data_IF_148884254771
#
_entry.id   IF_148884254771
#
_cell.length_a   1.000
_cell.length_b   1.000
_cell.length_c   1.000
_cell.angle_alpha   90.00
_cell.angle_beta   90.00
_cell.angle_gamma   90.00
#
_symmetry.space_group_name_H-M   'P 1'
#
loop_
_entity.id
_entity.type
_entity.pdbx_description
1 polymer ?
#
# COMPACT_ATOMS: atom_id res chain seq x y z
N UNK A 1 -6.87 -20.83 4.46
CA UNK A 1 -6.50 -19.10 4.70
C UNK A 1 -6.14 -18.19 3.96
N UNK A 2 -6.41 -16.97 3.58
CA UNK A 2 -5.44 -16.38 3.03
C UNK A 2 -4.74 -15.66 4.02
N UNK A 3 -3.15 -15.38 3.70
CA UNK A 3 -2.12 -14.86 4.59
C UNK A 3 -2.26 -13.66 4.16
N UNK A 4 -2.12 -12.27 5.08
CA UNK A 4 -1.86 -11.33 4.46
C UNK A 4 -0.75 -10.54 5.21
N UNK A 5 0.40 -10.16 4.71
CA UNK A 5 1.45 -9.49 5.74
C UNK A 5 1.40 -7.52 5.36
N UNK A 6 1.08 -7.14 6.98
CA UNK A 6 1.31 -5.60 6.28
C UNK A 6 2.58 -5.61 6.74
N UNK A 7 3.44 -4.64 6.15
CA UNK A 7 5.15 -4.23 6.03
C UNK A 7 5.15 -3.20 7.30
N UNK A 8 5.79 -3.61 8.55
CA UNK A 8 6.08 -2.76 9.89
C UNK A 8 6.76 -2.62 10.35
N UNK A 9 8.17 -1.78 9.13
CA UNK A 9 9.22 -1.25 9.15
C UNK A 9 9.48 0.48 10.06
N UNK A 10 8.31 0.78 9.26
CA UNK A 10 7.66 2.37 9.59
C UNK A 10 6.15 2.37 9.13
N UNK A 11 5.81 3.50 9.75
CA UNK A 11 3.96 3.66 9.32
C UNK A 11 3.16 3.46 9.92
N UNK A 12 1.64 3.57 9.22
CA UNK A 12 0.75 3.30 10.23
C UNK A 12 0.25 2.11 10.03
N UNK A 13 1.38 1.25 11.04
CA UNK A 13 0.79 -0.16 10.40
C UNK A 13 -0.31 -0.69 11.09
N UNK A 14 -0.80 -0.25 12.39
CA UNK A 14 -1.95 -1.13 13.33
C UNK A 14 -3.17 -0.65 12.54
N UNK A 15 -3.64 0.71 12.10
CA UNK A 15 -4.26 0.72 10.66
C UNK A 15 -4.92 -0.19 9.98
N UNK A 16 -3.66 -0.91 8.91
CA UNK A 16 -3.61 -1.34 8.20
C UNK A 16 -4.17 -2.66 8.65
N UNK A 17 -3.66 -3.40 9.81
CA UNK A 17 -3.98 -4.66 10.14
C UNK A 17 -5.42 -4.69 10.97
N UNK A 18 -5.92 -3.39 11.21
CA UNK A 18 -7.11 -3.84 11.71
C UNK A 18 -7.97 -3.46 10.70
N UNK A 19 -8.11 -2.21 9.86
CA UNK A 19 -8.55 -2.11 9.05
C UNK A 19 -8.93 -3.56 7.90
N UNK A 20 -7.69 -4.34 8.01
CA UNK A 20 -8.10 -5.56 7.00
C UNK A 20 -9.08 -6.73 7.81
N UNK A 21 -8.52 -6.78 9.21
CA UNK A 21 -9.27 -7.71 9.82
C UNK A 21 -10.77 -7.58 9.50
N UNK A 22 -11.12 -5.96 9.78
CA UNK A 22 -12.37 -5.93 9.86
C UNK A 22 -13.11 -5.80 7.82
N UNK A 23 -12.33 -5.89 6.97
CA UNK A 23 -12.46 -6.23 5.81
C UNK A 23 -13.09 -7.47 5.40
N UNK A 24 -11.87 -8.10 5.80
CA UNK A 24 -12.12 -9.64 6.47
C UNK A 24 -13.50 -10.19 6.77
N UNK A 25 -13.90 -9.83 8.13
CA UNK A 25 -15.46 -10.31 8.75
C UNK A 25 -16.64 -9.81 7.77
N UNK A 26 -16.40 -8.27 7.31
CA UNK A 26 -17.48 -7.85 6.87
C UNK A 26 -17.53 -8.52 5.30
N UNK A 27 -16.84 -9.31 4.74
CA UNK A 27 -16.78 -10.00 3.48
C UNK A 27 -16.79 -11.43 4.11
N UNK A 28 -17.05 -12.12 4.94
CA UNK A 28 -17.08 -13.31 5.83
C UNK A 28 -15.95 -13.86 5.20
N UNK A 29 -14.97 -13.39 5.33
CA UNK A 29 -13.61 -14.23 4.91
C UNK A 29 -12.66 -14.66 5.99
N UNK A 30 -11.65 -15.89 5.92
CA UNK A 30 -11.14 -15.80 6.74
C UNK A 30 -9.52 -15.72 6.60
N UNK A 31 -8.82 -13.99 6.92
CA UNK A 31 -7.69 -13.95 6.42
C UNK A 31 -6.96 -13.74 7.73
N UNK A 32 -5.68 -14.61 7.94
CA UNK A 32 -4.46 -14.03 9.00
C UNK A 32 -3.49 -13.06 8.63
N UNK A 33 -3.96 -11.99 9.32
CA UNK A 33 -3.34 -10.34 8.84
C UNK A 33 -1.87 -10.46 10.23
N UNK A 34 -0.69 -10.59 9.29
CA UNK A 34 0.25 -10.52 10.15
C UNK A 34 1.07 -9.25 10.07
N UNK A 35 2.02 -8.43 11.57
CA UNK A 35 2.70 -7.81 11.30
C UNK A 35 4.26 -8.01 10.89
N UNK A 36 4.91 -7.93 9.61
CA UNK A 36 6.15 -8.23 9.03
C UNK A 36 7.02 -7.33 8.73
N UNK A 37 8.49 -7.64 10.25
CA UNK A 37 8.96 -6.88 10.42
C UNK A 37 10.46 -7.44 10.27
N UNK A 38 10.39 -8.95 9.62
CA UNK A 38 11.62 -9.46 9.05
C UNK A 38 11.32 -10.05 7.97
N UNK A 39 12.53 -10.57 7.26
CA UNK A 39 12.48 -11.68 5.61
C UNK A 39 11.78 -12.47 5.97
N UNK A 40 11.90 -13.50 6.83
CA UNK A 40 11.30 -14.69 7.01
C UNK A 40 9.79 -14.70 7.53
N UNK A 41 9.23 -13.27 8.36
CA UNK A 41 7.81 -13.30 8.17
C UNK A 41 7.67 -13.17 6.82
N UNK A 42 8.24 -12.83 5.19
CA UNK A 42 7.07 -12.35 4.43
C UNK A 42 6.98 -14.03 3.20
N UNK A 43 7.63 -15.48 4.66
CA UNK A 43 7.48 -16.53 3.62
C UNK A 43 5.57 -16.59 4.20
N UNK A 44 5.42 -17.91 3.34
CA UNK A 44 3.82 -18.29 2.83
C UNK A 44 2.68 -17.16 3.15
N UNK A 45 3.00 -15.94 2.60
CA UNK A 45 1.89 -14.71 2.59
C UNK A 45 1.83 -14.38 0.82
N UNK A 46 0.08 -14.85 1.10
CA UNK A 46 -0.33 -14.51 -0.05
C UNK A 46 -0.79 -13.52 -0.76
N UNK A 47 -0.20 -12.26 0.20
CA UNK A 47 -0.33 -10.70 -0.27
C UNK A 47 0.62 -9.97 0.75
N UNK A 48 0.59 -8.55 0.62
CA UNK A 48 1.56 -7.59 1.20
C UNK A 48 0.51 -6.37 0.85
N UNK A 49 0.38 -5.80 2.21
CA UNK A 49 0.41 -3.97 2.22
C UNK A 49 1.47 -3.64 2.59
N UNK A 50 2.07 -2.39 1.96
CA UNK A 50 2.69 -1.18 2.27
C UNK A 50 1.73 -0.32 2.77
N UNK A 51 2.34 0.64 3.57
CA UNK A 51 1.37 1.31 4.92
C UNK A 51 2.26 2.88 4.21
N UNK A 52 0.96 3.54 4.33
CA UNK A 52 1.42 4.83 4.64
C UNK A 52 3.13 4.99 5.86
N UNK A 53 3.42 6.79 5.75
CA UNK A 53 4.66 6.34 6.43
C UNK A 53 5.62 7.35 5.23
N UNK A 54 7.19 7.16 5.60
CA UNK A 54 7.60 7.95 5.23
C UNK A 54 8.37 7.18 3.62
N UNK A 55 8.50 7.21 2.70
CA UNK A 55 8.81 6.51 1.21
C UNK A 55 10.09 5.60 1.32
N UNK A 56 11.53 7.11 1.98
CA UNK A 56 12.52 7.12 2.18
C UNK A 56 12.93 6.04 2.79
N UNK A 57 12.33 6.16 3.67
CA UNK A 57 12.70 5.21 5.39
C UNK A 57 12.30 4.28 4.91
N UNK A 58 10.76 3.56 4.64
CA UNK A 58 10.23 2.32 4.46
C UNK A 58 11.24 1.71 3.22
N UNK A 59 11.25 2.24 2.20
CA UNK A 59 12.09 1.83 1.05
C UNK A 59 13.81 1.29 1.54
N UNK A 60 14.79 1.91 2.59
CA UNK A 60 15.47 1.87 3.05
C UNK A 60 15.58 0.76 3.79
N UNK A 61 14.68 0.68 4.66
CA UNK A 61 14.63 -0.27 5.34
C UNK A 61 14.19 -1.74 4.95
N UNK A 62 13.40 -1.78 3.86
CA UNK A 62 13.18 -2.79 3.22
C UNK A 62 14.60 -3.75 2.33
N UNK A 63 15.32 -2.64 1.94
CA UNK A 63 16.52 -3.12 1.41
C UNK A 63 17.42 -3.40 2.71
N UNK A 64 17.45 -2.95 3.98
CA UNK A 64 18.28 -2.87 5.26
C UNK A 64 18.05 -4.57 5.76
N UNK A 65 17.00 -4.47 5.91
CA UNK A 65 16.42 -5.90 6.15
C UNK A 65 16.27 -7.06 4.79
N UNK A 66 16.75 -6.73 3.56
CA UNK A 66 16.56 -7.76 2.72
C UNK A 66 15.38 -8.35 2.17
N UNK A 67 14.32 -7.81 2.18
CA UNK A 67 13.12 -8.14 2.33
C UNK A 67 12.56 -8.10 0.39
N UNK A 68 13.55 -7.39 -0.26
CA UNK A 68 13.17 -6.97 -1.92
C UNK A 68 12.70 -8.28 -2.56
N UNK A 69 13.49 -9.63 -2.30
CA UNK A 69 13.49 -10.41 -3.31
C UNK A 69 12.50 -11.57 -2.48
N UNK A 70 12.01 -11.18 -1.46
CA UNK A 70 10.86 -11.76 -0.97
C UNK A 70 9.48 -11.15 -1.70
N UNK A 71 9.61 -9.85 -1.79
CA UNK A 71 8.28 -8.85 -2.02
C UNK A 71 8.30 -9.24 -3.23
N UNK A 72 9.11 -9.54 -3.93
CA UNK A 72 9.47 -10.11 -6.16
C UNK A 72 8.74 -11.32 -5.52
N UNK A 73 9.04 -12.40 -4.94
CA UNK A 73 8.46 -14.28 -5.15
C UNK A 73 7.23 -13.75 -4.55
N UNK A 74 6.89 -13.13 -4.11
CA UNK A 74 4.94 -13.15 -3.54
C UNK A 74 4.24 -12.04 -4.78
N UNK A 75 4.97 -11.70 -5.42
CA UNK A 75 4.56 -11.01 -6.72
C UNK A 75 4.37 -12.19 -7.98
N UNK A 76 5.76 -13.27 -8.42
CA UNK A 76 5.61 -13.96 -9.28
C UNK A 76 5.29 -15.51 -9.03
N UNK A 77 4.46 -15.51 -7.56
CA UNK A 77 4.12 -16.61 -6.90
C UNK A 77 2.18 -16.03 -7.25
N UNK A 78 1.93 -15.19 -7.48
CA UNK A 78 0.63 -14.05 -7.80
C UNK A 78 0.06 -14.07 -6.80
N UNK A 79 1.04 -13.50 -6.03
CA UNK A 79 0.18 -12.73 -4.50
C UNK A 79 -0.04 -11.57 -5.28
N UNK A 80 -0.78 -10.43 -3.90
CA UNK A 80 -1.49 -8.99 -4.47
C UNK A 80 -0.35 -8.06 -3.20
N UNK A 81 0.23 -7.48 -3.93
CA UNK A 81 0.51 -5.91 -2.74
C UNK A 81 -0.18 -5.22 -3.19
N UNK A 82 -0.47 -4.34 -2.16
CA UNK A 82 -1.66 -3.07 -1.99
C UNK A 82 -0.69 -2.13 -1.57
N UNK A 83 -0.25 -1.30 -2.42
CA UNK A 83 0.50 0.20 -1.19
C UNK A 83 -0.49 1.24 -1.17
N UNK A 84 -0.61 2.11 0.20
CA UNK A 84 -1.02 3.07 0.01
C UNK A 84 -0.09 4.67 0.85
N UNK A 85 -0.28 5.38 -0.27
CA UNK A 85 0.16 7.01 0.15
C UNK A 85 1.83 6.42 -0.13
N UNK A 86 2.63 6.01 0.81
CA UNK A 86 4.39 5.95 0.74
C UNK A 86 4.46 4.61 0.16
N UNK A 87 3.38 3.43 -0.03
CA UNK A 87 3.08 2.15 -0.24
C UNK A 87 3.41 2.12 -2.07
N UNK A 88 2.42 4.02 -2.15
CA UNK A 88 2.21 3.66 -3.79
C UNK A 88 3.47 4.12 -4.34
N UNK A 89 4.32 5.07 -4.19
CA UNK A 89 5.44 5.50 -4.06
C UNK A 89 6.21 4.45 -4.28
N UNK A 90 6.29 4.10 -3.28
CA UNK A 90 7.67 2.37 -3.58
C UNK A 90 7.14 1.76 -4.58
N UNK A 91 5.67 0.81 -4.93
CA UNK A 91 5.45 0.40 -5.90
C UNK A 91 5.51 0.84 -7.65
N UNK A 92 5.49 2.08 -7.74
CA UNK A 92 5.59 3.09 -8.94
C UNK A 92 6.58 2.84 -10.01
N UNK A 93 6.28 2.31 -11.06
CA UNK A 93 7.05 2.58 -11.85
C UNK A 93 8.23 3.50 -12.13
N UNK A 94 7.43 4.86 -12.27
CA UNK A 94 8.86 6.16 -12.24
C UNK A 94 8.25 7.24 -10.94
N UNK A 95 8.94 7.77 -10.65
CA UNK A 95 8.96 8.99 -9.80
C UNK A 95 9.64 10.56 -10.26
N UNK A 96 8.96 11.20 -9.38
CA UNK A 96 9.11 12.91 -9.46
C UNK A 96 10.85 12.96 -9.19
N UNK A 97 11.61 13.93 -9.84
CA UNK A 97 12.61 14.21 -9.39
C UNK A 97 12.91 14.23 -7.43
N UNK A 98 11.88 14.50 -6.90
CA UNK A 98 12.49 13.77 -5.05
C UNK A 98 12.52 12.53 -5.13
N UNK A 99 11.91 11.89 -5.43
CA UNK A 99 12.01 10.34 -5.67
C UNK A 99 13.64 9.93 -5.56
N UNK A 100 14.10 10.22 -6.67
CA UNK A 100 15.80 10.20 -7.47
C UNK A 100 16.61 11.28 -6.18
N UNK A 101 16.55 12.27 -6.14
CA UNK A 101 17.30 13.18 -5.01
C UNK A 101 16.94 12.44 -3.68
N UNK A 102 15.91 11.68 -3.17
CA UNK A 102 15.71 11.09 -1.41
C UNK A 102 16.40 9.51 -1.76
N UNK A 103 16.70 9.20 -2.83
CA UNK A 103 17.47 7.64 -3.17
C UNK A 103 16.04 6.58 -2.50
N UNK A 104 14.93 7.40 -3.07
CA UNK A 104 13.64 5.90 -3.03
C UNK A 104 14.07 4.89 -3.91
N UNK A 105 14.09 3.47 -3.30
CA UNK A 105 14.03 2.75 -4.53
C UNK A 105 13.24 1.80 -5.19
N UNK A 106 12.33 2.16 -5.64
CA UNK A 106 11.11 1.99 -6.55
C UNK A 106 11.22 0.05 -6.54
N UNK A 107 9.95 -0.37 -6.63
CA UNK A 107 9.33 -1.56 -6.50
C UNK A 107 9.43 -2.14 -8.27
N UNK A 108 8.86 -0.99 -8.82
CA UNK A 108 8.41 -0.94 -10.56
C UNK A 108 7.46 -2.33 -10.56
N UNK A 109 6.24 -2.01 -9.71
CA UNK A 109 5.23 -3.00 -10.10
C UNK A 109 3.53 -2.60 -10.46
N UNK A 110 3.77 -1.70 -10.27
CA UNK A 110 2.64 -0.71 -10.91
C UNK A 110 3.32 0.38 -12.02
N UNK A 111 2.51 0.22 -13.00
CA UNK A 111 3.05 1.03 -14.24
C UNK A 111 2.44 2.09 -14.19
N UNK A 112 2.59 3.39 -13.38
CA UNK A 112 2.36 4.49 -13.40
C UNK A 112 3.99 5.85 -12.83
N UNK A 113 3.69 6.79 -13.03
CA UNK A 113 4.02 7.61 -12.44
C UNK A 113 3.50 8.16 -11.28
N UNK A 114 4.31 8.33 -10.23
CA UNK A 114 4.09 9.37 -9.13
C UNK A 114 5.05 11.03 -8.53
N UNK A 115 3.86 11.62 -8.76
CA UNK A 115 4.55 12.84 -8.01
C UNK A 115 4.69 12.76 -6.65
N UNK A 116 5.68 13.23 -5.82
CA UNK A 116 5.47 12.81 -4.40
C UNK A 116 5.17 14.16 -3.92
N UNK A 117 3.80 14.31 -3.21
CA UNK A 117 3.42 14.96 -2.20
C UNK A 117 2.74 16.47 -3.13
N UNK A 118 2.08 15.99 -4.39
CA UNK A 118 1.98 17.32 -5.18
C UNK A 118 0.69 17.99 -4.73
N UNK A 119 -0.35 17.58 -3.57
CA UNK A 119 -1.38 18.58 -3.06
C UNK A 119 -1.23 19.18 -1.99
N UNK A 120 -0.51 20.48 -2.32
CA UNK A 120 -0.36 21.39 -1.10
C UNK A 120 0.26 21.32 0.28
N UNK A 121 -0.44 22.09 0.95
CA UNK A 121 0.31 22.09 2.31
C UNK A 121 -0.17 21.06 2.98
N UNK A 122 0.23 20.38 4.38
CA UNK A 122 -0.84 19.92 5.06
C UNK A 122 -2.07 20.41 5.85
N UNK A 123 -2.00 21.74 6.09
CA UNK A 123 -3.14 22.46 6.66
C UNK A 123 -4.41 22.53 5.80
N UNK A 124 -4.21 22.19 3.99
CA UNK A 124 -4.81 22.02 3.35
C UNK A 124 -5.56 20.84 2.65
N UNK A 125 -4.80 20.17 3.85
CA UNK A 125 -6.02 18.61 3.89
C UNK A 125 -7.87 18.96 4.08
N UNK A 126 -8.87 18.04 3.59
CA UNK A 126 -9.63 18.17 3.66
C UNK A 126 -10.82 16.77 3.94
N UNK A 127 -11.99 16.89 3.92
CA UNK A 127 -13.09 15.27 3.71
C UNK A 127 -14.03 16.46 2.70
N UNK A 128 -14.09 15.37 2.00
CA UNK A 128 -15.86 15.44 0.79
C UNK A 128 -16.24 14.34 0.63
N UNK A 129 -17.60 13.79 0.51
CA UNK A 129 -17.75 13.01 -0.39
C UNK A 129 -17.59 12.44 -1.63
N UNK A 130 -17.21 11.51 -1.95
CA UNK A 130 -16.52 11.13 -3.31
C UNK A 130 -17.48 10.43 -3.81
N UNK A 131 -18.52 10.59 -4.88
CA UNK A 131 -19.33 9.32 -5.65
C UNK A 131 -18.34 8.21 -6.37
N UNK A 132 -18.46 7.18 -5.61
CA UNK A 132 -17.81 6.40 -6.34
C UNK A 132 -18.58 5.39 -7.18
N UNK A 133 -17.93 4.34 -8.09
CA UNK A 133 -18.65 3.45 -8.73
C UNK A 133 -17.45 2.54 -9.08
N UNK A 134 -17.54 1.36 -8.08
CA UNK A 134 -17.16 0.38 -8.01
C UNK A 134 -17.80 -0.98 -8.90
N UNK A 135 -16.69 -1.33 -9.94
CA UNK A 135 -17.86 -2.57 -11.08
C UNK A 135 -17.23 -4.00 -10.18
N UNK A 136 -18.06 -4.63 -10.28
CA UNK A 136 -18.15 -6.21 -9.78
C UNK A 136 -16.83 -7.03 -9.95
N UNK A 137 -15.86 -7.28 -9.44
CA UNK A 137 -14.95 -8.10 -9.59
C UNK A 137 -14.53 -8.69 -8.74
N UNK A 138 -13.62 -9.93 -9.61
CA UNK A 138 -12.66 -10.90 -8.11
C UNK A 138 -14.18 -11.55 -7.06
N UNK A 139 -15.03 -11.87 -7.28
CA UNK A 139 -16.31 -12.10 -6.35
C UNK A 139 -17.07 -11.15 -5.17
N UNK A 140 -16.57 -9.79 -5.70
CA UNK A 140 -17.05 -8.72 -4.90
C UNK A 140 -18.43 -7.88 -6.10
N UNK A 141 -19.10 -8.34 -5.14
CA UNK A 141 -20.70 -7.59 -6.23
C UNK A 141 -20.60 -6.28 -7.07
N UNK A 142 -19.43 -5.51 -6.82
CA UNK A 142 -19.51 -4.20 -6.90
C UNK A 142 -20.54 -3.10 -5.67
N UNK A 143 -20.06 -1.90 -5.76
CA UNK A 143 -20.78 -0.69 -5.13
C UNK A 143 -20.59 0.98 -6.16
N UNK A 144 -21.91 1.23 -5.58
CA UNK A 144 -22.22 2.49 -6.12
C UNK A 144 -22.41 3.66 -5.21
N UNK A 145 -22.02 4.87 -5.03
CA UNK A 145 -22.59 5.46 -3.84
C UNK A 145 -21.33 6.21 -3.74
N UNK A 146 -21.67 7.41 -2.70
CA UNK A 146 -21.07 8.73 -2.06
C UNK A 146 -20.31 8.08 -0.70
N UNK A 147 -18.91 7.94 -1.11
CA UNK A 147 -18.05 7.54 0.09
C UNK A 147 -17.17 8.52 0.92
N UNK A 148 -17.20 8.67 2.15
CA UNK A 148 -16.18 9.57 3.09
C UNK A 148 -14.66 9.45 2.35
N UNK A 149 -14.35 10.63 1.37
CA UNK A 149 -12.96 11.26 0.66
C UNK A 149 -12.35 11.90 1.66
N UNK A 150 -10.79 11.46 2.03
CA UNK A 150 -10.06 12.04 3.20
C UNK A 150 -8.86 12.57 1.76
N UNK A 151 -8.84 13.86 1.73
CA UNK A 151 -7.92 14.41 0.72
C UNK A 151 -6.62 15.10 1.76
N UNK A 152 -5.57 14.67 1.67
CA UNK A 152 -4.60 14.74 2.50
C UNK A 152 -3.41 14.98 1.43
N UNK A 153 -1.97 15.45 1.75
CA UNK A 153 -1.15 15.79 1.05
C UNK A 153 -0.37 14.38 0.63
N UNK A 154 -1.54 13.93 -0.46
CA UNK A 154 -1.14 12.52 -0.92
C UNK A 154 -0.28 12.49 -2.35
N UNK A 155 0.66 11.61 -2.69
CA UNK A 155 0.94 11.09 -4.43
C UNK A 155 0.05 11.33 -4.98
N UNK A 156 0.34 12.35 -6.48
CA UNK A 156 -0.38 12.35 -7.56
C UNK A 156 0.07 11.20 -8.63
N UNK A 157 -0.60 10.16 -8.69
CA UNK A 157 -0.58 9.94 -10.55
C UNK A 157 -0.48 10.50 -11.51
N UNK A 158 0.78 10.26 -12.30
CA UNK A 158 0.57 11.26 -13.77
C UNK A 158 0.13 10.00 -14.63
#
# INVERSE_FOLDING_TARGET
MKRVGVIGLQGDVEEHILQTRRAAEEAGESVDVRWVRSREELEDLNGIIIPGGESTTISRLIDKFRMRDEIFRIREEGGVIMGTCAGCIILAAEGDETVEIKGVRLLKMLDVKVDRNAFGRQRESFEAPVHLVLPPTGGFGGWEGDFPGVFIRAPRFI
#
